data_IF_499431351605
#
_entry.id   IF_499431351605
#
_cell.length_a   1.000
_cell.length_b   1.000
_cell.length_c   1.000
_cell.angle_alpha   90.00
_cell.angle_beta   90.00
_cell.angle_gamma   90.00
#
_symmetry.space_group_name_H-M   'P 1'
#
loop_
_entity.id
_entity.type
_entity.pdbx_description
1 polymer ?
#
# COMPACT_ATOMS: atom_id res chain seq x y z
N UNK A 1 -1.46 22.53 -2.13
CA UNK A 1 -2.27 22.36 -2.26
C UNK A 1 -2.61 21.03 -1.33
N UNK A 2 -2.14 20.11 -1.66
CA UNK A 2 -1.86 18.95 -0.57
C UNK A 2 -1.76 19.16 0.94
N UNK A 3 -1.02 20.09 0.88
CA UNK A 3 -0.61 20.33 2.39
C UNK A 3 -2.06 21.40 3.23
N UNK A 4 -2.79 21.99 2.17
CA UNK A 4 -3.96 22.60 2.97
C UNK A 4 -5.31 21.80 3.00
N UNK A 5 -5.16 20.58 2.47
CA UNK A 5 -5.96 19.58 3.12
C UNK A 5 -6.15 19.35 3.98
N UNK A 6 -7.42 19.44 4.91
CA UNK A 6 -7.94 18.95 6.30
C UNK A 6 -7.10 17.47 6.55
N UNK A 7 -6.80 17.37 8.01
CA UNK A 7 -6.10 16.46 8.21
C UNK A 7 -6.33 14.90 8.08
N UNK A 8 -7.83 15.05 8.60
CA UNK A 8 -8.78 13.76 8.14
C UNK A 8 -8.58 13.06 6.70
N UNK A 9 -8.77 14.23 5.89
CA UNK A 9 -8.29 13.84 4.03
C UNK A 9 -7.13 13.43 3.77
N UNK A 10 -5.93 13.78 4.82
CA UNK A 10 -4.25 13.58 4.64
C UNK A 10 -4.52 11.89 4.81
N UNK A 11 -5.24 11.67 6.28
CA UNK A 11 -5.20 10.02 6.79
C UNK A 11 -5.57 9.18 5.81
N UNK A 12 -6.37 9.69 5.30
CA UNK A 12 -7.59 9.08 4.51
C UNK A 12 -6.99 8.31 3.45
N UNK A 13 -6.05 9.47 2.61
CA UNK A 13 -5.16 9.30 1.32
C UNK A 13 -4.06 8.36 1.66
N UNK A 14 -3.56 8.59 2.81
CA UNK A 14 -2.78 7.77 3.67
C UNK A 14 -2.95 6.10 3.71
N UNK A 15 -4.48 6.07 4.57
CA UNK A 15 -4.70 4.39 4.64
C UNK A 15 -5.22 3.94 3.13
N UNK A 16 -6.02 4.75 2.76
CA UNK A 16 -6.58 3.78 1.20
C UNK A 16 -5.26 3.56 0.32
N UNK A 17 -4.26 4.47 -0.05
CA UNK A 17 -2.81 3.88 -0.56
C UNK A 17 -2.29 2.28 0.35
N UNK A 18 -2.18 2.86 1.63
CA UNK A 18 -1.53 1.28 2.40
C UNK A 18 -2.56 0.24 2.39
N UNK A 19 -3.75 0.38 2.16
CA UNK A 19 -4.84 -1.04 1.91
C UNK A 19 -4.92 -1.54 1.09
N UNK A 20 -5.03 -0.34 -0.29
CA UNK A 20 -4.89 -0.86 -1.96
C UNK A 20 -3.26 -1.30 -2.02
N UNK A 21 -2.55 -1.15 -1.65
CA UNK A 21 -1.06 -1.58 -1.96
C UNK A 21 -0.79 -2.80 -1.41
N UNK A 22 -1.13 -3.01 -0.51
CA UNK A 22 -1.25 -4.74 0.53
C UNK A 22 -1.87 -5.77 -0.16
N UNK A 23 -3.26 -4.99 -0.98
CA UNK A 23 -4.08 -6.08 -0.93
C UNK A 23 -3.57 -6.25 -2.67
N UNK A 24 -3.38 -5.36 -3.40
CA UNK A 24 -2.48 -5.10 -4.86
C UNK A 24 -1.53 -6.78 -4.59
N UNK A 25 -0.52 -5.95 -3.71
CA UNK A 25 0.25 -7.20 -3.80
C UNK A 25 0.59 -8.43 -3.14
N UNK A 26 -1.01 -8.62 -2.45
CA UNK A 26 -1.16 -9.64 -1.89
C UNK A 26 -2.05 -10.38 -3.13
N UNK A 27 -2.84 -9.87 -3.94
CA UNK A 27 -3.35 -10.38 -5.18
C UNK A 27 -1.94 -10.80 -6.38
N UNK A 28 -0.87 -10.17 -6.39
CA UNK A 28 -0.47 -11.26 -7.24
C UNK A 28 1.16 -11.42 -6.37
N UNK A 29 0.60 -12.74 -5.42
CA UNK A 29 1.68 -13.29 -4.19
C UNK A 29 3.04 -12.32 -4.05
N UNK A 30 2.91 -11.27 -4.03
CA UNK A 30 3.72 -11.07 -3.44
C UNK A 30 4.93 -10.84 -4.64
N UNK A 31 4.60 -10.86 -5.78
CA UNK A 31 6.10 -11.13 -6.98
C UNK A 31 5.87 -10.15 -7.57
N UNK A 32 7.24 -9.74 -7.52
CA UNK A 32 7.63 -8.21 -7.88
C UNK A 32 7.46 -8.42 -9.51
N UNK A 33 7.74 -9.43 -10.51
CA UNK A 33 8.01 -9.43 -11.89
C UNK A 33 6.21 -8.90 -12.26
N UNK A 34 5.26 -9.68 -11.49
CA UNK A 34 4.00 -9.18 -11.89
C UNK A 34 3.09 -7.46 -11.37
N UNK A 35 4.53 -6.88 -10.76
CA UNK A 35 3.95 -5.49 -10.20
C UNK A 35 3.49 -4.73 -11.41
N UNK A 36 2.50 -3.99 -11.48
CA UNK A 36 2.69 -3.15 -12.71
C UNK A 36 1.76 -1.93 -11.65
N UNK A 37 2.51 -0.40 -12.02
CA UNK A 37 1.86 0.64 -11.38
C UNK A 37 0.57 1.24 -11.99
N UNK A 38 0.53 1.27 -13.32
CA UNK A 38 -0.85 1.27 -14.22
C UNK A 38 -2.25 0.57 -13.60
N UNK A 39 -1.95 -1.05 -13.02
CA UNK A 39 -3.29 -1.92 -12.83
C UNK A 39 -3.36 -1.05 -11.22
N UNK A 40 -2.09 -1.18 -9.95
CA UNK A 40 -1.93 -1.10 -9.04
C UNK A 40 -3.22 0.82 -9.08
N UNK A 41 -2.59 2.09 -9.94
CA UNK A 41 -3.39 3.27 -9.51
C UNK A 41 -4.93 2.63 -9.85
N UNK A 42 -5.13 2.05 -10.98
CA UNK A 42 -6.61 1.67 -11.03
C UNK A 42 -6.92 0.99 -10.01
N UNK A 43 -6.62 0.46 -9.60
CA UNK A 43 -7.23 -0.46 -8.78
C UNK A 43 -7.81 0.45 -6.81
N UNK A 44 -6.86 1.04 -7.01
CA UNK A 44 -6.66 2.18 -6.35
C UNK A 44 -7.92 3.05 -6.44
N UNK A 45 -7.74 3.86 -7.62
CA UNK A 45 -8.84 4.31 -7.64
C UNK A 45 -10.06 3.76 -7.45
N UNK A 46 -10.54 2.74 -8.47
CA UNK A 46 -11.88 1.93 -8.05
C UNK A 46 -12.08 1.67 -6.29
N UNK A 47 -10.95 1.65 -5.58
CA UNK A 47 -10.86 1.45 -3.82
C UNK A 47 -11.41 2.60 -3.48
N UNK A 48 -11.11 4.32 -4.04
CA UNK A 48 -11.40 5.54 -3.57
C UNK A 48 -12.99 5.62 -4.02
N UNK A 49 -13.74 4.89 -4.88
CA UNK A 49 -14.82 5.48 -5.24
C UNK A 49 -15.74 3.88 -4.38
N UNK A 50 -15.51 3.26 -3.83
CA UNK A 50 -16.13 2.14 -3.38
C UNK A 50 -16.13 2.03 -1.59
N UNK A 51 -14.88 2.71 -1.32
CA UNK A 51 -14.32 2.05 0.00
C UNK A 51 -14.49 3.70 0.69
N UNK A 52 -13.47 4.75 0.14
CA UNK A 52 -13.05 5.63 0.59
C UNK A 52 -14.16 6.50 0.85
N UNK A 53 -13.85 7.44 1.84
CA UNK A 53 -14.79 8.64 2.42
C UNK A 53 -14.38 9.82 2.15
N UNK A 54 -12.91 9.66 2.19
CA UNK A 54 -12.04 10.91 1.67
C UNK A 54 -12.36 11.43 0.44
N UNK A 55 -12.16 10.93 -0.62
CA UNK A 55 -12.58 11.23 -2.10
C UNK A 55 -13.66 12.62 -2.05
N UNK A 56 -15.01 12.25 -1.33
CA UNK A 56 -16.17 13.27 -1.18
C UNK A 56 -16.00 14.09 -0.55
N UNK A 57 -14.69 14.19 -0.15
CA UNK A 57 -14.52 15.85 1.00
C UNK A 57 -13.34 16.51 0.16
N UNK A 58 -13.48 16.14 -1.14
CA UNK A 58 -12.55 16.83 -1.66
C UNK A 58 -13.79 17.55 -2.74
N UNK A 59 -13.44 18.43 -3.28
CA UNK A 59 -14.25 19.57 -4.10
C UNK A 59 -13.77 18.96 -5.58
N UNK A 60 -14.68 19.08 -6.52
CA UNK A 60 -14.59 18.57 -7.81
C UNK A 60 -13.13 19.67 -8.81
N UNK A 61 -13.25 20.31 -8.32
CA UNK A 61 -12.35 21.62 -8.43
C UNK A 61 -11.03 21.23 -8.25
N UNK A 62 -10.52 21.10 -7.73
CA UNK A 62 -9.35 20.44 -6.95
C UNK A 62 -9.24 18.75 -6.94
N UNK A 63 -10.43 18.01 -7.44
CA UNK A 63 -9.98 16.84 -8.08
C UNK A 63 -9.93 16.64 -9.34
N UNK A 64 -10.23 17.90 -10.22
CA UNK A 64 -9.92 18.23 -11.73
C UNK A 64 -8.18 19.06 -11.58
N UNK A 65 -7.73 19.38 -11.14
CA UNK A 65 -6.44 20.34 -10.98
C UNK A 65 -5.19 19.43 -10.99
N UNK A 66 -4.24 19.69 -12.10
CA UNK A 66 -3.43 19.07 -12.31
C UNK A 66 -2.21 18.58 -11.02
N UNK A 67 -2.08 19.92 -10.41
CA UNK A 67 -1.33 20.00 -8.99
C UNK A 67 -2.06 19.05 -7.69
N UNK A 68 -3.17 18.77 -7.85
CA UNK A 68 -3.35 17.95 -7.26
C UNK A 68 -3.33 16.44 -7.68
N UNK A 69 -2.97 15.88 -8.91
CA UNK A 69 -2.78 14.63 -9.09
C UNK A 69 -1.38 14.58 -9.01
N UNK A 70 -0.71 15.48 -9.20
CA UNK A 70 0.97 15.57 -9.18
C UNK A 70 1.18 15.18 -7.91
N UNK A 71 0.55 15.98 -6.87
CA UNK A 71 0.79 15.74 -5.44
C UNK A 71 0.46 14.73 -4.53
N UNK A 72 -0.68 14.35 -5.40
CA UNK A 72 -0.99 12.83 -5.14
C UNK A 72 -0.05 11.16 -5.52
N UNK A 73 0.28 11.64 -6.61
CA UNK A 73 1.15 10.83 -7.26
C UNK A 73 2.58 10.58 -6.43
N UNK A 74 2.93 11.59 -6.02
CA UNK A 74 3.75 11.93 -5.49
C UNK A 74 3.99 11.02 -4.02
N UNK A 75 2.68 11.71 -3.41
CA UNK A 75 2.39 10.54 -1.86
C UNK A 75 2.01 8.88 -2.38
N UNK A 76 1.49 8.83 -3.36
CA UNK A 76 1.66 7.22 -3.61
C UNK A 76 3.31 6.92 -3.54
N UNK A 77 4.00 7.29 -4.48
CA UNK A 77 5.57 6.71 -4.64
C UNK A 77 5.74 7.34 -3.00
N UNK A 78 5.73 8.12 -2.29
CA UNK A 78 6.45 8.05 -1.17
C UNK A 78 6.05 7.09 -0.07
N UNK A 79 4.60 6.80 -0.03
CA UNK A 79 4.46 5.70 0.94
C UNK A 79 4.20 4.39 0.42
N UNK A 80 4.53 3.91 -0.84
CA UNK A 80 5.09 2.38 -1.33
C UNK A 80 6.65 2.38 -0.99
N UNK A 81 7.44 3.29 -1.51
CA UNK A 81 9.25 3.37 -0.64
C UNK A 81 8.88 3.01 0.78
N UNK A 82 8.39 3.70 1.43
CA UNK A 82 7.92 3.75 2.83
C UNK A 82 8.07 2.17 3.30
N UNK A 83 6.73 1.29 2.71
CA UNK A 83 6.12 0.19 3.04
C UNK A 83 7.23 -0.89 2.52
N UNK A 84 7.77 -0.72 1.59
CA UNK A 84 8.86 -1.85 0.79
C UNK A 84 10.14 -1.75 1.66
N UNK A 85 10.53 -0.35 2.45
CA UNK A 85 11.53 -0.44 3.54
C UNK A 85 11.83 -0.61 4.65
N UNK A 86 10.32 -0.94 4.70
CA UNK A 86 10.36 -1.16 6.05
C UNK A 86 10.31 -2.77 6.51
N UNK A 87 11.40 -2.93 7.24
CA UNK A 87 11.91 -4.25 7.32
C UNK A 87 11.21 -5.19 8.08
N UNK A 88 11.06 -6.44 8.14
CA UNK A 88 10.26 -7.35 9.12
C UNK A 88 10.41 -6.83 10.47
N UNK A 89 9.29 -7.24 11.38
CA UNK A 89 10.04 -6.89 12.56
C UNK A 89 10.85 -8.58 13.14
N UNK A 90 11.53 -8.32 14.55
CA UNK A 90 12.01 -9.77 15.15
C UNK A 90 10.79 -10.90 14.86
N UNK A 91 9.89 -10.88 15.49
CA UNK A 91 9.20 -11.83 15.83
C UNK A 91 8.77 -12.04 14.23
N UNK A 92 8.56 -11.75 13.51
CA UNK A 92 8.27 -11.74 11.61
C UNK A 92 9.61 -12.63 11.43
N UNK A 93 11.10 -12.61 11.86
CA UNK A 93 11.91 -12.94 11.41
C UNK A 93 12.05 -14.47 12.13
N UNK A 94 11.75 -14.59 13.12
CA UNK A 94 11.72 -15.97 14.10
C UNK A 94 11.12 -16.77 13.51
N UNK A 95 9.54 -16.26 13.22
CA UNK A 95 8.55 -17.12 13.00
C UNK A 95 8.96 -17.58 11.01
N UNK A 96 9.43 -16.49 10.57
CA UNK A 96 9.61 -16.96 8.98
C UNK A 96 10.91 -18.03 8.86
N UNK A 97 12.30 -17.91 10.10
CA UNK A 97 13.09 -19.00 10.06
C UNK A 97 13.02 -20.16 10.31
N UNK A 98 12.13 -19.95 11.80
CA UNK A 98 11.57 -21.40 12.25
C UNK A 98 11.25 -22.42 11.21
N UNK A 99 10.38 -21.57 10.10
CA UNK A 99 9.50 -22.32 8.73
C UNK A 99 10.20 -22.65 7.78
N UNK A 100 11.34 -22.17 7.70
CA UNK A 100 12.85 -22.57 7.13
C UNK A 100 12.16 -21.62 5.42
N UNK A 101 11.15 -20.43 5.58
CA UNK A 101 11.57 -19.75 4.24
C UNK A 101 12.81 -19.20 3.40
N UNK A 102 13.07 -18.84 2.21
CA UNK A 102 13.75 -18.32 2.10
C UNK A 102 13.38 -17.00 1.70
N UNK A 103 14.83 -16.29 1.57
CA UNK A 103 15.71 -14.75 1.07
C UNK A 103 14.47 -14.18 2.34
N UNK A 104 14.17 -14.41 3.59
CA UNK A 104 13.84 -13.73 4.52
C UNK A 104 14.17 -11.65 4.94
N UNK A 105 15.65 -12.38 4.68
CA UNK A 105 16.15 -10.72 5.22
C UNK A 105 16.39 -10.13 3.18
N UNK A 106 15.72 -10.50 2.39
CA UNK A 106 15.38 -9.75 1.13
C UNK A 106 13.70 -8.73 1.62
N UNK A 107 13.03 -9.59 2.26
CA UNK A 107 11.96 -8.98 2.56
C UNK A 107 11.16 -7.85 3.02
N UNK A 108 10.90 -7.44 2.74
CA UNK A 108 9.42 -5.93 3.59
C UNK A 108 9.10 -6.46 4.94
N UNK A 109 8.63 -5.96 5.45
CA UNK A 109 7.51 -6.33 6.74
C UNK A 109 6.01 -6.53 6.32
N UNK A 110 5.26 -6.19 5.18
CA UNK A 110 4.25 -6.33 4.55
C UNK A 110 4.57 -7.98 3.98
N UNK A 111 5.51 -8.28 2.84
CA UNK A 111 5.64 -9.24 2.28
C UNK A 111 5.78 -10.60 3.31
N UNK A 112 6.50 -10.57 4.19
CA UNK A 112 7.07 -11.06 5.44
C UNK A 112 5.56 -11.34 6.59
N UNK A 113 4.42 -10.52 6.70
CA UNK A 113 3.64 -10.69 7.45
C UNK A 113 2.20 -11.51 6.03
N UNK A 114 2.66 -11.96 4.52
CA UNK A 114 2.00 -12.00 3.53
C UNK A 114 2.85 -13.80 3.94
N UNK A 115 3.80 -13.88 3.54
CA UNK A 115 4.41 -15.05 3.91
C UNK A 115 4.33 -15.68 5.20
N UNK A 116 3.55 -15.37 6.49
CA UNK A 116 3.16 -15.80 8.13
C UNK A 116 2.06 -16.03 7.90
N UNK A 117 0.82 -15.36 7.18
CA UNK A 117 -0.52 -15.14 6.79
C UNK A 117 -0.49 -17.10 6.48
N UNK A 118 -0.49 -16.81 5.07
CA UNK A 118 0.04 -18.37 3.68
C UNK A 118 0.71 -19.36 5.27
N UNK A 119 1.47 -19.44 5.70
CA UNK A 119 1.97 -20.46 6.35
C UNK A 119 1.02 -21.20 7.85
N UNK A 120 0.45 -20.08 8.79
CA UNK A 120 -0.37 -20.28 9.45
C UNK A 120 -2.39 -20.69 8.81
N UNK A 121 -2.55 -20.32 7.25
CA UNK A 121 -3.64 -21.05 6.79
C UNK A 121 -3.59 -22.50 6.06
N UNK A 122 -2.10 -22.90 5.98
CA UNK A 122 -1.95 -24.10 5.57
C UNK A 122 -1.60 -25.15 6.82
N UNK A 123 -2.00 -24.74 7.98
CA UNK A 123 -2.10 -25.86 9.52
C UNK A 123 -3.21 -25.66 9.59
#
# INVERSE_FOLDING_TARGET
MYKQLPHGVKIGITRSIVVSFERYMKEIEWNEEKFDMQQFVEQWKQYLYTKSTWINKVDDELKGHPDFHQALAMKVNEKINELISEQPSEEQLELLNKSEVKHVDEMCKLEAEYHIERLLVTK
#
